data_IF_892208441075
#
_entry.id   IF_892208441075
#
_cell.length_a   1.000
_cell.length_b   1.000
_cell.length_c   1.000
_cell.angle_alpha   90.00
_cell.angle_beta   90.00
_cell.angle_gamma   90.00
#
_symmetry.space_group_name_H-M   'P 1'
#
loop_
_entity.id
_entity.type
_entity.pdbx_description
1 polymer ?
#
# COMPACT_ATOMS: atom_id res chain seq x y z
N UNK A 1 20.66 -52.70 -7.47
CA UNK A 1 20.40 -51.32 -8.37
C UNK A 1 18.83 -50.69 -7.56
N UNK A 2 19.24 -49.54 -6.34
CA UNK A 2 18.15 -48.98 -5.60
C UNK A 2 17.99 -47.34 -6.14
N UNK A 3 16.84 -47.08 -6.64
CA UNK A 3 16.90 -45.80 -7.08
C UNK A 3 16.62 -45.31 -5.48
N UNK A 4 17.31 -44.08 -5.22
CA UNK A 4 16.98 -42.74 -4.53
C UNK A 4 16.06 -42.07 -4.32
N UNK A 5 14.49 -41.77 -3.44
CA UNK A 5 13.85 -41.52 -3.70
C UNK A 5 13.97 -39.95 -2.83
N UNK A 6 14.45 -39.04 -3.70
CA UNK A 6 14.01 -37.56 -3.27
C UNK A 6 12.87 -37.40 -2.74
N UNK A 7 12.72 -37.11 -1.30
CA UNK A 7 11.38 -36.49 -0.71
C UNK A 7 11.54 -35.13 -1.57
N UNK A 8 10.52 -34.89 -1.99
CA UNK A 8 9.06 -33.34 -2.79
C UNK A 8 9.04 -32.36 -1.51
N UNK A 9 10.14 -31.63 -1.15
CA UNK A 9 9.74 -30.41 -0.29
C UNK A 9 8.82 -29.28 -0.64
N UNK A 10 7.33 -29.67 0.25
CA UNK A 10 5.98 -28.75 0.25
C UNK A 10 6.75 -27.63 1.00
N UNK A 11 7.00 -26.63 -0.13
CA UNK A 11 6.68 -25.32 1.38
C UNK A 11 5.39 -25.00 1.73
N UNK A 12 5.48 -25.29 3.40
CA UNK A 12 4.43 -25.19 3.52
C UNK A 12 4.75 -23.33 4.64
N UNK A 13 3.94 -22.49 3.67
CA UNK A 13 3.83 -21.25 4.42
C UNK A 13 3.05 -20.77 5.45
N UNK A 14 3.92 -20.58 6.78
CA UNK A 14 2.71 -20.20 7.83
C UNK A 14 2.99 -18.81 7.80
N UNK A 15 1.59 -18.26 8.08
CA UNK A 15 1.49 -16.92 8.10
C UNK A 15 1.49 -16.60 9.73
N UNK A 16 2.75 -15.44 9.49
CA UNK A 16 3.33 -15.05 10.99
C UNK A 16 2.14 -14.68 11.65
N UNK A 17 1.85 -14.66 12.63
CA UNK A 17 0.84 -14.37 13.48
C UNK A 17 1.77 -13.82 14.97
N UNK A 18 1.66 -12.10 15.09
CA UNK A 18 1.02 -11.94 16.33
C UNK A 18 2.07 -12.63 17.84
N UNK A 19 2.83 -11.65 18.00
CA UNK A 19 3.04 -11.12 19.66
C UNK A 19 3.17 -10.10 19.79
N UNK A 20 1.46 -9.67 20.76
CA UNK A 20 1.24 -8.48 21.42
C UNK A 20 1.69 -8.77 22.80
N UNK A 21 1.86 -7.67 23.03
CA UNK A 21 2.99 -7.46 24.80
C UNK A 21 2.70 -6.60 25.07
N UNK A 22 1.50 -6.42 25.83
CA UNK A 22 0.66 -5.46 26.79
C UNK A 22 1.88 -4.49 28.11
N UNK A 23 1.13 -3.39 27.54
CA UNK A 23 2.31 -1.74 28.55
C UNK A 23 0.41 -1.57 29.10
N UNK A 24 0.72 -1.67 30.38
CA UNK A 24 -0.22 -1.38 31.34
C UNK A 24 0.12 0.55 31.53
N UNK A 25 -0.37 1.39 31.98
CA UNK A 25 0.12 2.51 33.09
C UNK A 25 1.75 3.03 33.21
N UNK A 26 1.58 5.00 32.91
CA UNK A 26 2.49 5.41 32.69
C UNK A 26 1.87 6.97 33.05
N UNK A 27 1.21 7.85 33.58
CA UNK A 27 1.08 8.87 34.16
C UNK A 27 2.10 9.42 33.78
N UNK A 28 3.21 10.46 33.46
CA UNK A 28 3.64 11.72 34.02
C UNK A 28 3.63 12.64 33.52
N UNK A 29 3.69 13.82 34.33
CA UNK A 29 3.02 15.24 34.40
C UNK A 29 4.02 16.21 33.65
N UNK A 30 3.98 16.82 32.63
CA UNK A 30 4.58 17.89 32.05
C UNK A 30 4.92 18.69 32.72
N UNK A 31 6.15 18.94 32.95
CA UNK A 31 6.85 20.28 33.64
C UNK A 31 7.32 20.90 32.87
N UNK A 32 7.19 21.94 32.19
CA UNK A 32 7.22 23.05 31.75
C UNK A 32 8.93 23.83 32.51
N UNK A 33 9.84 24.03 31.57
CA UNK A 33 11.16 24.97 31.94
C UNK A 33 11.32 25.90 31.05
N UNK A 34 11.45 26.87 30.95
CA UNK A 34 11.62 28.10 30.13
C UNK A 34 12.80 28.91 30.79
N UNK A 35 13.17 29.16 29.14
CA UNK A 35 14.40 30.40 29.16
C UNK A 35 15.83 30.13 29.72
N UNK A 36 16.72 30.75 28.90
CA UNK A 36 16.80 32.29 28.74
C UNK A 36 17.36 32.32 27.45
N UNK A 37 16.93 33.81 26.73
CA UNK A 37 17.34 34.05 25.56
C UNK A 37 18.67 34.41 25.98
N UNK A 38 19.88 34.19 24.66
CA UNK A 38 20.95 34.99 24.45
C UNK A 38 21.33 35.59 23.28
N UNK A 39 20.96 37.20 23.83
CA UNK A 39 21.29 37.78 23.06
C UNK A 39 22.73 37.82 21.93
N UNK A 40 22.33 38.39 21.49
CA UNK A 40 23.80 38.43 20.33
C UNK A 40 24.09 39.91 19.83
N UNK A 41 24.87 41.05 19.83
CA UNK A 41 25.05 42.27 19.87
C UNK A 41 25.36 42.57 18.02
N UNK A 42 24.62 42.94 17.62
CA UNK A 42 25.08 43.98 16.21
C UNK A 42 26.17 44.55 16.41
N UNK A 43 26.97 44.25 15.13
CA UNK A 43 28.18 44.75 14.63
C UNK A 43 27.81 45.49 13.29
N UNK A 44 27.69 46.95 13.56
CA UNK A 44 27.86 47.67 12.08
C UNK A 44 29.07 48.10 11.57
N UNK A 45 29.11 47.76 9.95
CA UNK A 45 29.85 48.88 9.58
C UNK A 45 30.82 48.47 8.60
N UNK A 46 31.51 49.74 7.84
CA UNK A 46 30.77 49.64 6.34
C UNK A 46 31.90 49.14 5.30
N UNK A 47 31.62 49.62 3.58
CA UNK A 47 32.55 49.50 2.79
C UNK A 47 32.31 48.88 1.05
N UNK A 48 31.61 49.92 0.78
CA UNK A 48 31.26 49.78 -0.91
C UNK A 48 32.30 49.67 -1.61
N UNK A 49 32.58 48.56 -2.49
CA UNK A 49 33.06 49.27 -3.71
C UNK A 49 31.67 48.89 -5.02
N UNK A 50 31.93 49.64 -6.08
CA UNK A 50 31.38 49.62 -6.86
C UNK A 50 31.39 48.28 -8.09
N UNK A 51 30.68 47.88 -8.93
CA UNK A 51 29.99 47.93 -10.56
C UNK A 51 30.87 47.03 -11.33
N UNK A 52 30.25 46.02 -12.12
CA UNK A 52 30.77 45.78 -12.83
C UNK A 52 29.79 44.92 -13.73
N UNK A 53 29.28 45.31 -14.61
CA UNK A 53 27.75 44.60 -15.69
C UNK A 53 28.37 43.24 -16.99
N UNK A 54 27.44 42.36 -16.47
CA UNK A 54 27.07 41.78 -17.70
C UNK A 54 25.96 40.61 -17.41
N UNK A 55 24.94 40.90 -18.62
CA UNK A 55 23.56 40.23 -18.46
C UNK A 55 23.35 38.66 -18.55
N UNK A 56 22.40 38.17 -17.93
CA UNK A 56 21.85 36.89 -18.17
C UNK A 56 21.36 36.71 -19.71
N UNK A 57 22.65 36.45 -20.27
CA UNK A 57 22.20 35.94 -22.01
C UNK A 57 23.23 34.68 -22.21
N UNK A 58 22.82 33.53 -21.57
CA UNK A 58 23.66 32.17 -21.79
C UNK A 58 22.90 30.64 -21.86
N UNK A 59 21.76 30.63 -21.19
CA UNK A 59 20.99 29.46 -20.98
C UNK A 59 19.38 29.34 -21.00
N UNK A 60 18.56 29.66 -21.91
CA UNK A 60 17.33 29.55 -22.05
C UNK A 60 17.27 29.61 -23.64
N UNK A 61 17.75 28.70 -24.35
CA UNK A 61 17.07 27.59 -25.71
C UNK A 61 16.80 26.73 -25.66
N UNK A 62 15.52 26.05 -25.62
CA UNK A 62 15.23 24.23 -25.85
C UNK A 62 14.99 24.10 -24.32
N UNK A 63 13.90 23.89 -24.12
CA UNK A 63 12.67 22.92 -23.26
C UNK A 63 11.55 23.77 -23.26
N UNK A 64 10.90 23.68 -24.43
CA UNK A 64 9.09 23.39 -24.23
C UNK A 64 9.14 21.88 -23.61
N UNK A 65 8.80 21.69 -22.02
CA UNK A 65 8.52 20.60 -21.15
C UNK A 65 7.55 21.21 -19.99
N UNK A 66 6.35 21.21 -19.65
CA UNK A 66 5.91 20.92 -18.89
C UNK A 66 5.65 22.10 -17.63
N UNK A 67 4.87 22.95 -17.81
CA UNK A 67 3.79 23.16 -16.44
C UNK A 67 3.56 21.98 -15.91
N UNK A 68 3.92 21.59 -15.39
CA UNK A 68 3.01 20.55 -14.48
C UNK A 68 4.07 20.91 -12.50
N UNK A 69 3.00 21.51 -12.16
CA UNK A 69 3.22 21.44 -10.80
C UNK A 69 3.30 20.70 -9.73
N UNK A 70 4.75 20.53 -8.80
CA UNK A 70 5.25 20.57 -7.59
C UNK A 70 4.55 19.05 -6.80
N UNK A 71 4.13 18.10 -7.52
CA UNK A 71 3.75 16.65 -7.05
C UNK A 71 4.86 16.07 -6.74
N UNK A 72 5.20 15.91 -5.16
CA UNK A 72 6.05 15.11 -4.88
C UNK A 72 5.95 13.87 -4.99
N UNK A 73 7.18 12.87 -4.58
CA UNK A 73 7.46 11.95 -4.72
C UNK A 73 6.49 11.00 -4.56
N UNK A 74 5.74 10.44 -5.62
CA UNK A 74 4.71 9.24 -5.39
C UNK A 74 5.07 7.79 -4.98
N UNK A 75 4.97 7.25 -4.21
CA UNK A 75 5.13 5.95 -3.94
C UNK A 75 3.95 4.66 -4.73
N UNK A 76 4.94 3.53 -4.67
CA UNK A 76 4.02 2.55 -5.09
C UNK A 76 4.09 0.92 -3.91
N UNK A 77 3.31 0.64 -3.35
CA UNK A 77 4.00 -0.61 -2.63
C UNK A 77 3.44 -1.91 -3.58
N UNK A 78 4.96 -2.65 -4.03
CA UNK A 78 4.97 -3.57 -4.62
C UNK A 78 4.99 -5.30 -3.73
N UNK A 79 4.18 -6.24 -3.96
CA UNK A 79 4.19 -7.24 -4.08
C UNK A 79 4.15 -8.02 -5.14
N UNK A 80 4.90 -9.22 -4.73
CA UNK A 80 5.93 -9.74 -5.93
C UNK A 80 5.98 -8.95 -7.67
N UNK A 81 6.74 -7.97 -7.36
CA UNK A 81 7.17 -7.01 -8.42
C UNK A 81 5.80 -6.13 -9.65
N UNK A 82 4.53 -6.41 -8.62
CA UNK A 82 3.40 -5.99 -9.08
C UNK A 82 3.05 -5.00 -7.99
N UNK A 83 2.84 -3.71 -8.52
CA UNK A 83 2.44 -2.29 -7.84
C UNK A 83 0.71 -2.68 -7.52
N UNK A 84 0.84 -3.09 -6.20
CA UNK A 84 -0.41 -2.85 -5.53
C UNK A 84 -1.56 -1.95 -5.32
N UNK A 85 -0.28 -0.71 -4.35
CA UNK A 85 -0.88 0.20 -4.08
C UNK A 85 0.12 1.56 -4.50
N UNK A 86 -0.75 2.52 -4.83
CA UNK A 86 -0.10 4.20 -4.61
C UNK A 86 -0.28 5.58 -4.06
N UNK A 87 0.72 6.08 -3.24
CA UNK A 87 0.38 6.90 -2.32
C UNK A 87 1.07 8.21 -2.44
N UNK A 88 0.62 9.12 -2.20
CA UNK A 88 1.58 10.50 -2.42
C UNK A 88 2.12 10.83 -0.88
N UNK A 89 1.96 10.18 0.18
CA UNK A 89 2.68 10.21 1.62
C UNK A 89 3.77 9.31 1.56
N UNK A 90 4.51 10.14 1.64
CA UNK A 90 6.19 9.28 1.76
C UNK A 90 5.55 8.42 3.54
N UNK A 91 5.65 6.57 2.65
CA UNK A 91 5.53 5.99 3.24
C UNK A 91 6.71 5.06 4.52
N UNK A 92 7.73 5.72 4.38
CA UNK A 92 9.09 5.70 5.24
C UNK A 92 8.70 5.85 6.97
N UNK A 93 8.54 4.77 7.72
CA UNK A 93 8.53 4.80 9.54
C UNK A 93 7.34 4.85 9.54
N UNK A 94 6.32 4.66 8.51
CA UNK A 94 4.48 4.54 8.49
C UNK A 94 4.26 3.40 8.74
N UNK A 95 5.04 2.51 7.94
CA UNK A 95 4.47 1.05 7.36
C UNK A 95 5.50 0.47 8.18
N UNK A 96 4.87 -1.35 7.81
CA UNK A 96 5.53 -2.66 8.46
C UNK A 96 6.79 -2.45 7.66
N UNK A 97 8.09 -2.61 8.02
CA UNK A 97 9.63 -2.82 7.11
C UNK A 97 9.57 -3.73 6.15
N UNK A 98 8.45 -4.74 5.80
CA UNK A 98 8.15 -6.30 5.14
C UNK A 98 7.41 -5.54 3.49
N UNK A 99 6.64 -4.25 3.81
CA UNK A 99 6.26 -3.87 2.78
C UNK A 99 7.51 -3.21 2.48
N UNK A 100 7.61 -2.92 0.90
CA UNK A 100 8.21 -2.65 -0.54
C UNK A 100 7.77 -1.48 -0.70
N UNK A 101 8.03 -0.39 -0.20
CA UNK A 101 7.30 0.68 -1.22
C UNK A 101 8.70 1.53 -1.75
N UNK A 102 8.56 1.60 -2.80
CA UNK A 102 9.50 2.24 -3.91
C UNK A 102 8.91 4.05 -4.84
N UNK A 103 9.81 5.04 -4.96
CA UNK A 103 9.51 6.10 -5.62
C UNK A 103 9.16 5.42 -6.75
N UNK A 104 7.66 6.19 -7.81
CA UNK A 104 7.67 6.07 -8.95
C UNK A 104 6.66 7.35 -9.13
N UNK A 105 6.92 6.86 -10.71
CA UNK A 105 5.88 8.11 -11.43
C UNK A 105 4.79 8.72 -11.29
N UNK A 106 4.20 9.44 -11.24
CA UNK A 106 2.97 10.34 -10.89
C UNK A 106 1.55 9.25 -12.12
N UNK A 107 1.90 8.42 -13.17
CA UNK A 107 1.14 7.85 -14.06
C UNK A 107 1.46 6.33 -13.66
N UNK A 108 2.42 5.97 -12.64
CA UNK A 108 2.35 4.23 -12.56
C UNK A 108 0.92 4.48 -11.77
N UNK A 109 0.35 3.05 -12.05
CA UNK A 109 -1.41 2.88 -11.62
C UNK A 109 -1.05 1.43 -10.50
N UNK A 110 -1.49 1.49 -9.97
CA UNK A 110 -1.99 -0.70 -9.45
C UNK A 110 -1.76 -1.31 -10.26
N UNK A 111 -1.11 -2.48 -10.62
CA UNK A 111 -1.70 -3.41 -11.40
C UNK A 111 -0.41 -3.23 -11.98
N UNK A 112 0.56 -2.25 -12.35
CA UNK A 112 1.80 -2.09 -12.99
C UNK A 112 2.92 -2.79 -12.80
N UNK A 113 3.97 -3.25 -13.26
CA UNK A 113 4.80 -4.56 -12.90
C UNK A 113 6.15 -3.37 -12.92
N UNK A 114 6.78 -4.33 -12.06
CA UNK A 114 8.92 -3.57 -11.76
C UNK A 114 9.39 -5.07 -12.83
N UNK A 115 9.65 -3.76 -13.91
CA UNK A 115 10.41 -4.74 -15.04
C UNK A 115 11.99 -3.63 -15.05
N UNK A 116 13.00 -4.59 -14.51
CA UNK A 116 13.80 -3.83 -14.83
C UNK A 116 14.54 -2.47 -14.08
N UNK A 117 13.12 -2.25 -13.12
CA UNK A 117 13.29 -0.95 -12.60
C UNK A 117 12.85 -0.07 -13.29
N UNK A 118 11.73 -0.34 -14.14
CA UNK A 118 11.38 0.42 -15.16
C UNK A 118 9.68 -0.03 -14.27
N UNK A 119 9.03 0.40 -14.10
CA UNK A 119 7.11 0.30 -14.03
C UNK A 119 6.79 0.43 -15.20
N UNK A 120 6.25 -0.85 -15.41
CA UNK A 120 5.37 -1.14 -16.76
C UNK A 120 3.68 -1.22 -16.50
N UNK A 121 3.18 -0.78 -17.66
CA UNK A 121 1.92 -1.25 -17.73
C UNK A 121 1.88 -2.59 -18.25
N UNK A 122 1.42 -3.58 -17.70
CA UNK A 122 1.39 -4.82 -18.43
C UNK A 122 0.11 -4.66 -19.64
N UNK A 123 0.49 -5.50 -20.74
CA UNK A 123 -0.35 -5.32 -21.91
C UNK A 123 -1.83 -6.17 -21.20
N UNK A 124 -2.48 -6.22 -21.79
CA UNK A 124 -4.46 -5.93 -21.77
C UNK A 124 -4.24 -7.62 -21.14
N UNK A 125 -3.65 -8.75 -21.79
CA UNK A 125 -3.97 -10.08 -21.16
C UNK A 125 -2.93 -9.98 -20.11
N UNK A 126 -2.13 -9.96 -19.88
CA UNK A 126 -1.31 -9.60 -18.46
C UNK A 126 -2.25 -9.41 -17.36
N UNK A 127 -2.87 -8.14 -17.12
CA UNK A 127 -3.63 -7.23 -16.44
C UNK A 127 -4.94 -8.37 -16.35
N UNK A 128 -5.23 -9.14 -17.00
CA UNK A 128 -6.45 -9.53 -16.91
C UNK A 128 -6.09 -10.71 -16.37
N UNK A 129 -5.35 -11.42 -16.47
CA UNK A 129 -4.94 -12.72 -15.73
C UNK A 129 -4.32 -12.06 -13.92
N UNK A 130 -3.87 -11.31 -14.20
CA UNK A 130 -3.55 -10.28 -12.74
C UNK A 130 -4.70 -10.35 -11.96
N UNK A 131 -5.34 -9.84 -12.27
CA UNK A 131 -7.08 -9.64 -11.66
C UNK A 131 -7.97 -10.40 -11.51
N UNK A 132 -7.58 -12.13 -11.83
CA UNK A 132 -8.37 -12.80 -12.18
C UNK A 132 -7.78 -13.44 -10.44
N UNK A 133 -6.25 -13.33 -10.35
CA UNK A 133 -5.49 -14.24 -9.40
C UNK A 133 -5.99 -13.17 -8.24
N UNK A 134 -6.20 -12.18 -8.11
CA UNK A 134 -6.04 -11.06 -7.28
C UNK A 134 -7.54 -11.67 -6.43
N UNK A 135 -8.80 -11.70 -7.17
CA UNK A 135 -9.97 -11.94 -7.29
C UNK A 135 -9.89 -13.44 -6.16
N UNK A 136 -9.12 -14.47 -6.64
CA UNK A 136 -8.97 -15.70 -6.20
C UNK A 136 -8.49 -15.57 -5.13
N UNK A 137 -7.56 -14.57 -4.29
CA UNK A 137 -7.11 -14.41 -3.25
C UNK A 137 -7.95 -13.71 -2.63
N UNK A 138 -8.94 -12.90 -2.73
CA UNK A 138 -9.60 -12.04 -2.14
C UNK A 138 -11.02 -13.38 -1.94
N UNK A 139 -11.57 -14.39 -2.43
CA UNK A 139 -12.63 -15.24 -2.22
C UNK A 139 -11.56 -16.16 -1.53
N UNK A 140 -10.69 -16.39 -1.27
CA UNK A 140 -9.83 -17.69 -0.92
C UNK A 140 -9.89 -17.05 0.66
N UNK A 141 -9.03 -15.59 0.75
CA UNK A 141 -8.68 -15.30 2.69
C UNK A 141 -10.36 -15.10 3.03
N UNK A 142 -11.07 -14.86 2.33
CA UNK A 142 -12.81 -15.12 3.31
C UNK A 142 -13.46 -15.93 3.30
N UNK A 143 -13.09 -17.01 2.51
CA UNK A 143 -13.51 -18.50 2.72
C UNK A 143 -14.02 -18.47 4.20
N UNK A 144 -12.95 -18.61 5.06
CA UNK A 144 -12.87 -19.45 6.26
C UNK A 144 -14.41 -18.62 7.09
N UNK A 145 -14.57 -17.31 6.63
CA UNK A 145 -15.56 -16.69 7.92
C UNK A 145 -16.92 -17.19 7.44
N UNK A 146 -16.84 -17.94 5.98
CA UNK A 146 -18.58 -18.81 5.13
C UNK A 146 -18.50 -19.82 5.85
N UNK A 147 -17.48 -20.54 5.99
CA UNK A 147 -17.74 -22.14 6.41
C UNK A 147 -17.50 -21.90 8.27
N UNK A 148 -16.94 -21.10 8.70
CA UNK A 148 -17.21 -20.90 10.19
C UNK A 148 -18.93 -20.58 10.97
N UNK A 149 -19.32 -19.39 9.64
CA UNK A 149 -20.89 -19.26 10.16
C UNK A 149 -21.79 -20.34 10.01
N UNK A 150 -21.28 -20.95 9.04
CA UNK A 150 -22.23 -22.59 8.58
C UNK A 150 -22.03 -23.47 9.70
N UNK A 151 -20.85 -23.48 10.50
CA UNK A 151 -20.47 -24.52 11.34
C UNK A 151 -21.38 -24.21 12.18
N UNK A 152 -21.08 -22.61 12.91
CA UNK A 152 -21.87 -22.29 14.05
C UNK A 152 -23.21 -22.57 13.95
N UNK A 153 -23.91 -22.12 13.09
CA UNK A 153 -25.10 -22.72 12.63
C UNK A 153 -25.46 -23.90 12.79
N UNK A 154 -24.69 -24.89 12.21
CA UNK A 154 -25.47 -26.26 12.34
C UNK A 154 -24.93 -27.01 13.27
N UNK A 155 -24.09 -26.48 14.60
CA UNK A 155 -23.76 -26.52 15.66
C UNK A 155 -25.22 -25.92 16.86
N UNK A 156 -25.69 -24.87 16.11
CA UNK A 156 -26.85 -24.78 17.25
C UNK A 156 -26.47 -23.41 17.88
N UNK A 157 -25.00 -22.99 17.55
CA UNK A 157 -24.84 -22.18 18.49
C UNK A 157 -24.68 -20.51 17.84
N UNK A 158 -24.95 -19.39 18.93
CA UNK A 158 -24.83 -17.98 18.07
C UNK A 158 -23.66 -17.62 17.29
N UNK A 159 -23.90 -17.35 15.76
CA UNK A 159 -22.70 -17.34 15.13
C UNK A 159 -22.11 -15.85 15.37
N UNK A 160 -20.85 -15.94 15.36
CA UNK A 160 -19.79 -14.55 15.42
C UNK A 160 -19.89 -13.53 14.45
N UNK A 161 -20.51 -13.33 13.44
CA UNK A 161 -21.38 -12.71 12.82
C UNK A 161 -22.42 -12.29 12.84
N UNK A 162 -22.77 -11.18 12.51
CA UNK A 162 -24.24 -10.74 12.45
C UNK A 162 -24.68 -10.87 11.67
N UNK A 163 -26.12 -11.16 11.48
CA UNK A 163 -26.96 -11.55 10.08
C UNK A 163 -26.57 -10.43 9.33
N UNK A 164 -26.34 -9.15 9.43
CA UNK A 164 -26.21 -8.02 8.33
C UNK A 164 -24.62 -7.89 7.58
N UNK A 165 -23.81 -8.73 8.38
CA UNK A 165 -22.41 -8.61 8.46
C UNK A 165 -22.31 -9.86 7.49
N UNK A 166 -22.63 -10.99 7.71
CA UNK A 166 -22.75 -12.23 6.76
C UNK A 166 -23.86 -11.93 5.73
N UNK A 167 -24.55 -11.35 5.60
CA UNK A 167 -24.82 -10.71 4.32
C UNK A 167 -24.03 -9.90 3.17
N UNK A 168 -23.48 -8.84 3.88
CA UNK A 168 -22.70 -8.10 3.66
C UNK A 168 -21.69 -8.86 2.59
N UNK A 169 -21.28 -9.57 3.77
CA UNK A 169 -19.93 -11.10 3.02
C UNK A 169 -20.32 -11.74 2.43
N UNK A 170 -21.80 -11.81 1.87
CA UNK A 170 -22.17 -12.94 0.79
C UNK A 170 -21.98 -11.90 -0.98
N UNK A 171 -22.83 -10.74 -0.49
CA UNK A 171 -22.57 -10.05 -1.51
C UNK A 171 -21.14 -9.32 -2.18
N UNK A 172 -20.25 -9.38 -1.02
CA UNK A 172 -18.89 -8.56 -1.40
C UNK A 172 -18.42 -10.14 -2.35
N UNK A 173 -18.60 -11.47 -1.47
CA UNK A 173 -18.37 -12.49 -2.30
C UNK A 173 -18.77 -12.53 -3.55
N UNK A 174 -19.60 -12.27 -4.27
CA UNK A 174 -20.75 -12.49 -5.32
C UNK A 174 -20.21 -11.39 -6.11
N UNK A 175 -19.64 -9.77 -5.54
CA UNK A 175 -19.44 -8.96 -6.29
C UNK A 175 -17.92 -9.32 -7.14
N UNK A 176 -17.04 -10.12 -6.26
CA UNK A 176 -16.13 -10.26 -6.51
C UNK A 176 -16.10 -11.45 -8.00
N UNK A 177 -17.35 -12.51 -7.89
CA UNK A 177 -17.27 -13.81 -8.85
C UNK A 177 -18.00 -12.93 -9.92
N UNK A 178 -19.11 -11.85 -9.79
CA UNK A 178 -19.39 -11.12 -10.99
C UNK A 178 -18.25 -10.33 -12.16
N UNK A 179 -17.30 -9.74 -11.14
CA UNK A 179 -16.64 -8.66 -11.60
C UNK A 179 -15.43 -9.00 -13.00
N UNK A 180 -15.52 -10.04 -12.93
CA UNK A 180 -14.44 -10.50 -14.62
C UNK A 180 -15.77 -10.67 -15.36
N UNK A 181 -16.84 -10.59 -15.48
CA UNK A 181 -17.92 -10.94 -16.65
C UNK A 181 -18.45 -8.72 -16.58
N UNK A 182 -18.19 -8.12 -16.09
CA UNK A 182 -18.37 -6.70 -16.03
C UNK A 182 -17.58 -6.17 -17.57
N UNK A 183 -18.50 -5.20 -18.16
CA UNK A 183 -17.38 -4.44 -19.42
C UNK A 183 -16.09 -4.28 -18.71
N UNK A 184 -16.13 -3.59 -17.89
CA UNK A 184 -14.92 -2.47 -17.45
C UNK A 184 -13.82 -3.44 -16.78
N UNK A 185 -13.81 -4.92 -16.61
CA UNK A 185 -12.89 -5.50 -16.37
C UNK A 185 -11.76 -5.35 -16.90
N UNK A 186 -10.29 -5.10 -17.14
CA UNK A 186 -9.90 -5.04 -15.68
C UNK A 186 -9.30 -4.17 -14.69
N UNK A 187 -10.43 -2.72 -14.87
CA UNK A 187 -9.67 -1.52 -13.97
C UNK A 187 -10.16 -1.63 -12.70
N UNK A 188 -8.80 -1.12 -12.47
CA UNK A 188 -8.64 -1.29 -10.74
C UNK A 188 -9.94 -0.71 -10.02
N UNK A 189 -9.83 0.70 -10.57
CA UNK A 189 -11.13 1.24 -9.92
C UNK A 189 -12.49 0.77 -9.96
N UNK A 190 -12.60 -0.30 -10.24
CA UNK A 190 -13.68 -1.11 -10.40
C UNK A 190 -13.86 -2.18 -9.57
N UNK A 191 -12.69 -2.53 -8.66
CA UNK A 191 -12.41 -3.89 -7.71
C UNK A 191 -13.92 -3.41 -6.64
N UNK A 192 -14.51 -4.77 -6.49
CA UNK A 192 -15.08 -4.71 -5.42
C UNK A 192 -14.80 -4.44 -3.83
N UNK A 193 -15.11 -3.43 -3.32
CA UNK A 193 -14.64 -2.89 -1.25
C UNK A 193 -14.97 -3.91 -0.90
N UNK A 194 -14.05 -4.36 -0.34
CA UNK A 194 -14.21 -5.06 0.95
C UNK A 194 -14.96 -5.10 2.43
N UNK A 195 -15.64 -5.03 3.02
CA UNK A 195 -16.61 -4.57 4.18
C UNK A 195 -15.29 -4.36 5.27
N UNK A 196 -15.26 -3.33 5.48
CA UNK A 196 -14.20 -2.80 6.76
C UNK A 196 -13.89 -3.59 7.73
N UNK A 197 -14.82 -4.51 8.22
CA UNK A 197 -14.81 -5.19 9.40
C UNK A 197 -14.31 -6.46 9.15
N UNK A 198 -14.00 -6.78 7.96
CA UNK A 198 -13.39 -8.59 7.79
C UNK A 198 -11.81 -8.31 8.00
N UNK A 199 -11.37 -7.03 7.58
CA UNK A 199 -9.88 -6.53 8.31
C UNK A 199 -9.62 -6.83 9.61
N UNK A 200 -10.59 -6.51 10.69
CA UNK A 200 -10.74 -6.86 12.00
C UNK A 200 -10.59 -8.00 12.60
N UNK A 201 -11.49 -8.85 11.61
CA UNK A 201 -11.31 -10.27 12.40
C UNK A 201 -9.84 -11.14 11.40
N UNK A 202 -9.21 -11.79 12.63
CA UNK A 202 -8.43 -12.79 12.30
C UNK A 202 -9.12 -14.18 12.01
N UNK A 203 -8.68 -15.20 11.20
CA UNK A 203 -9.15 -16.58 11.18
C UNK A 203 -8.60 -17.57 12.11
#
# INVERSE_FOLDING_TARGET
MGAISIPRWEMVVFPCRYLTERFTEGMVVAHSVSLPQSTVPALESPGAVEVGVLDLAHRVLMAVSNFGGDGGPMWALLVDDTVVETTDIDPQGRFHASMKWLECPADTQPGDVMVEGNFTTPEPVGRTIAERAWRDGQLHASQWLTSRHREELDLGIQPSLTPTQYAELLDYRQALRVWPQAELFPELARRPNAPHWISSLTP
#
